data_IF_762821730487
#
_entry.id   IF_762821730487
#
_cell.length_a   1.000
_cell.length_b   1.000
_cell.length_c   1.000
_cell.angle_alpha   90.00
_cell.angle_beta   90.00
_cell.angle_gamma   90.00
#
_symmetry.space_group_name_H-M   'P 1'
#
loop_
_entity.id
_entity.type
_entity.pdbx_description
1 polymer ?
#
# COMPACT_ATOMS: atom_id res chain seq x y z
N UNK A 1 5.90 31.81 12.89
CA UNK A 1 6.73 30.99 12.38
C UNK A 1 7.46 30.56 12.83
N UNK A 2 6.70 28.95 13.10
CA UNK A 2 7.90 27.75 13.37
C UNK A 2 7.78 27.20 11.93
N UNK A 3 9.45 27.09 10.94
CA UNK A 3 9.79 26.19 10.32
C UNK A 3 9.99 25.02 11.17
N UNK A 4 9.54 24.14 10.52
CA UNK A 4 9.84 22.76 11.11
C UNK A 4 11.52 22.92 10.86
N UNK A 5 12.35 22.69 11.81
CA UNK A 5 13.93 22.94 12.20
C UNK A 5 14.66 21.51 11.08
N UNK A 6 15.15 21.22 11.02
CA UNK A 6 16.16 19.97 10.70
C UNK A 6 16.19 19.06 11.71
N UNK A 7 15.70 19.32 13.07
CA UNK A 7 16.09 18.48 13.73
C UNK A 7 14.50 17.88 13.73
N UNK A 8 13.02 18.28 13.59
CA UNK A 8 12.05 18.06 13.36
C UNK A 8 11.89 17.13 12.73
N UNK A 9 12.61 17.45 11.84
CA UNK A 9 12.91 16.74 10.33
C UNK A 9 13.59 15.46 10.34
N UNK A 10 14.79 15.71 11.16
CA UNK A 10 15.44 14.52 11.20
C UNK A 10 14.55 13.66 12.71
N UNK A 11 14.05 14.10 13.14
CA UNK A 11 13.37 13.08 14.39
C UNK A 11 12.24 11.98 13.93
N UNK A 12 11.33 12.66 12.34
CA UNK A 12 10.24 12.39 11.70
C UNK A 12 10.79 11.29 10.76
N UNK A 13 11.92 11.51 10.53
CA UNK A 13 13.20 10.79 9.33
C UNK A 13 13.94 9.55 10.17
N UNK A 14 14.20 9.36 11.21
CA UNK A 14 14.95 8.35 11.97
C UNK A 14 13.55 7.14 12.08
N UNK A 15 12.52 7.84 12.57
CA UNK A 15 11.17 6.82 12.61
C UNK A 15 11.08 5.98 11.38
N UNK A 16 11.30 6.77 10.68
CA UNK A 16 11.07 5.99 9.19
C UNK A 16 11.92 5.25 8.22
N UNK A 17 13.43 5.44 8.72
CA UNK A 17 14.53 5.17 8.00
C UNK A 17 15.12 3.74 9.01
N UNK A 18 14.51 4.01 9.98
CA UNK A 18 14.97 2.33 11.08
C UNK A 18 14.92 1.31 10.56
N UNK A 19 14.16 1.11 9.53
CA UNK A 19 13.43 -0.18 9.39
C UNK A 19 13.91 -0.92 7.77
N UNK A 20 14.62 -0.78 7.13
CA UNK A 20 15.47 -1.50 6.31
C UNK A 20 16.86 -1.86 6.81
N UNK A 21 16.76 -3.45 6.76
CA UNK A 21 18.58 -3.82 6.63
C UNK A 21 18.72 -4.18 8.18
N UNK A 22 18.28 -5.12 8.29
CA UNK A 22 18.88 -5.83 9.61
C UNK A 22 18.74 -7.48 9.68
N UNK A 23 19.96 -8.39 9.28
CA UNK A 23 20.12 -10.08 8.91
C UNK A 23 19.05 -10.85 9.99
N UNK A 24 19.33 -12.08 9.33
CA UNK A 24 18.37 -13.04 10.01
C UNK A 24 19.71 -13.74 11.14
N UNK A 25 19.35 -13.02 12.07
CA UNK A 25 19.44 -14.02 13.53
C UNK A 25 18.58 -14.62 14.59
N UNK A 26 18.36 -15.43 14.49
CA UNK A 26 17.06 -16.63 15.69
C UNK A 26 17.34 -15.90 17.10
N UNK A 27 16.02 -15.22 17.40
CA UNK A 27 15.80 -14.63 18.91
C UNK A 27 14.41 -15.80 19.02
N UNK A 28 14.63 -16.59 20.13
CA UNK A 28 13.31 -17.79 20.20
C UNK A 28 12.66 -16.53 21.31
N UNK A 29 11.26 -16.50 20.90
CA UNK A 29 9.97 -15.87 21.57
C UNK A 29 9.27 -17.23 22.51
N UNK A 30 9.38 -17.05 23.87
CA UNK A 30 8.33 -18.08 24.39
C UNK A 30 6.86 -17.16 24.76
N UNK A 31 6.02 -17.90 24.94
CA UNK A 31 4.49 -17.46 25.72
C UNK A 31 4.71 -17.13 26.98
N UNK A 32 4.93 -16.44 27.55
CA UNK A 32 3.88 -15.89 28.91
C UNK A 32 2.88 -16.15 29.20
N UNK A 33 2.27 -17.46 29.64
CA UNK A 33 1.04 -18.01 29.77
C UNK A 33 0.59 -16.49 30.81
N UNK A 34 -0.60 -15.93 30.65
CA UNK A 34 -1.84 -15.62 31.68
C UNK A 34 -2.33 -14.17 31.47
N UNK A 35 -4.13 -14.57 31.36
CA UNK A 35 -4.93 -13.42 30.97
C UNK A 35 -5.01 -12.77 29.39
N UNK A 36 -6.25 -12.38 28.99
CA UNK A 36 -7.33 -11.95 29.47
C UNK A 36 -8.85 -12.80 28.36
N UNK A 37 -9.81 -13.44 29.02
CA UNK A 37 -11.01 -13.82 28.06
C UNK A 37 -11.78 -12.13 27.32
N UNK A 38 -11.30 -12.03 26.09
CA UNK A 38 -12.81 -11.40 25.80
C UNK A 38 -13.72 -12.38 24.63
N UNK A 39 -14.87 -12.49 24.83
CA UNK A 39 -15.82 -12.86 23.87
C UNK A 39 -15.59 -11.81 22.50
N UNK A 40 -15.66 -12.26 21.69
CA UNK A 40 -15.52 -11.69 20.53
C UNK A 40 -16.90 -12.15 20.18
N UNK A 41 -17.93 -11.52 19.56
CA UNK A 41 -19.33 -11.48 18.72
C UNK A 41 -18.84 -10.62 17.71
N UNK A 42 -18.55 -11.03 16.77
CA UNK A 42 -18.23 -10.76 15.47
C UNK A 42 -19.39 -11.44 14.58
N UNK A 43 -20.75 -10.91 14.24
CA UNK A 43 -21.83 -11.68 13.70
C UNK A 43 -21.18 -11.53 11.22
N UNK A 44 -19.64 -11.45 11.47
CA UNK A 44 -19.38 -11.56 9.99
C UNK A 44 -18.45 -13.09 9.68
N UNK A 45 -18.17 -13.70 11.11
CA UNK A 45 -18.30 -15.28 10.78
C UNK A 45 -18.91 -16.41 10.52
N UNK A 46 -19.23 -15.74 8.71
CA UNK A 46 -20.02 -17.01 7.87
C UNK A 46 -18.46 -18.09 7.58
N UNK A 47 -18.62 -18.76 8.01
CA UNK A 47 -17.23 -20.10 7.65
C UNK A 47 -18.12 -20.58 6.95
N UNK A 48 -16.64 -20.52 6.10
CA UNK A 48 -16.66 -21.42 4.78
C UNK A 48 -17.14 -23.02 4.79
N UNK A 49 -17.70 -23.66 5.95
CA UNK A 49 -18.71 -24.45 5.89
C UNK A 49 -19.90 -24.53 5.71
N UNK A 50 -20.38 -23.18 5.76
CA UNK A 50 -21.96 -22.85 5.20
C UNK A 50 -22.17 -23.06 3.87
N UNK A 51 -20.90 -22.66 2.46
CA UNK A 51 -21.13 -23.37 1.45
C UNK A 51 -21.66 -24.32 1.16
N UNK A 52 -22.56 -24.71 0.71
CA UNK A 52 -23.31 -26.17 0.25
C UNK A 52 -21.78 -27.00 -0.34
N UNK A 53 -20.80 -27.63 0.80
CA UNK A 53 -19.87 -28.94 0.53
C UNK A 53 -20.49 -29.93 0.27
N UNK A 54 -20.68 -30.79 -1.02
CA UNK A 54 -20.75 -32.12 -1.10
C UNK A 54 -19.86 -32.94 -0.84
N UNK A 55 -19.78 -32.95 0.01
CA UNK A 55 -19.14 -33.97 1.13
C UNK A 55 -19.02 -35.52 0.42
N UNK A 56 -17.98 -35.69 -0.45
CA UNK A 56 -17.65 -36.90 -0.63
C UNK A 56 -16.48 -36.71 0.70
N UNK A 57 -16.63 -37.79 1.81
CA UNK A 57 -15.39 -37.90 2.85
C UNK A 57 -14.25 -38.32 2.31
N UNK A 58 -13.70 -37.35 2.45
CA UNK A 58 -11.78 -37.04 2.42
C UNK A 58 -11.54 -37.10 3.69
N UNK A 59 -10.61 -38.04 4.33
CA UNK A 59 -10.23 -38.18 5.31
C UNK A 59 -9.00 -37.09 5.88
N UNK A 60 -8.73 -36.01 5.03
CA UNK A 60 -8.35 -34.85 5.58
C UNK A 60 -6.88 -34.81 5.34
N UNK A 61 -5.98 -35.95 5.19
CA UNK A 61 -4.55 -36.35 5.23
C UNK A 61 -3.81 -35.23 4.13
N UNK A 62 -3.26 -34.73 4.82
CA UNK A 62 -2.48 -33.65 3.46
C UNK A 62 -1.41 -34.47 3.30
N UNK A 63 -1.66 -35.08 1.72
CA UNK A 63 -0.54 -35.58 0.96
C UNK A 63 0.27 -35.24 0.03
N UNK A 64 1.27 -35.03 0.13
CA UNK A 64 2.57 -34.85 -1.27
C UNK A 64 2.16 -35.24 -2.39
N UNK A 65 1.74 -34.94 -3.52
CA UNK A 65 1.03 -35.37 -4.64
C UNK A 65 2.09 -34.64 -5.48
N UNK A 66 2.42 -35.65 -6.84
CA UNK A 66 3.07 -34.40 -7.79
C UNK A 66 1.99 -33.71 -8.33
N UNK A 67 2.23 -32.50 -8.88
CA UNK A 67 1.06 -31.68 -9.39
C UNK A 67 1.37 -32.62 -10.74
N UNK A 68 -0.05 -32.73 -11.58
CA UNK A 68 -0.14 -32.81 -13.12
C UNK A 68 -0.69 -31.74 -13.18
N UNK A 69 -0.35 -30.60 -13.62
CA UNK A 69 -0.19 -29.34 -14.59
C UNK A 69 -1.20 -29.92 -15.59
N UNK A 70 -2.43 -29.12 -16.49
CA UNK A 70 -2.36 -29.53 -17.40
C UNK A 70 -2.09 -28.22 -18.04
N UNK A 71 -1.01 -28.77 -19.65
CA UNK A 71 -0.28 -27.15 -19.88
C UNK A 71 -1.20 -26.44 -20.74
N UNK A 72 -1.46 -25.06 -19.73
CA UNK A 72 -2.44 -23.81 -20.29
C UNK A 72 -2.34 -24.24 -21.81
N UNK A 73 -3.21 -24.07 -22.44
CA UNK A 73 -3.01 -23.81 -24.16
C UNK A 73 -2.16 -22.38 -24.31
N UNK A 74 -0.97 -22.01 -24.82
CA UNK A 74 -0.55 -20.51 -25.23
C UNK A 74 -1.49 -20.08 -25.89
N UNK A 75 -2.20 -19.41 -25.41
CA UNK A 75 -3.47 -18.50 -26.01
C UNK A 75 -2.31 -17.34 -26.33
N UNK A 76 -2.22 -17.26 -27.43
CA UNK A 76 -1.63 -16.09 -28.10
C UNK A 76 -2.41 -15.17 -27.51
N UNK A 77 -1.77 -13.58 -27.06
CA UNK A 77 -2.54 -12.96 -26.57
C UNK A 77 -3.51 -12.31 -27.78
N UNK A 78 -4.79 -11.41 -28.20
CA UNK A 78 -5.46 -11.48 -29.23
C UNK A 78 -4.92 -10.09 -29.82
N UNK A 79 -4.49 -9.95 -31.27
CA UNK A 79 -3.63 -8.72 -31.50
C UNK A 79 -4.80 -7.40 -30.66
N UNK A 80 -3.99 -6.58 -30.50
CA UNK A 80 -4.80 -5.52 -29.97
C UNK A 80 -5.92 -4.55 -30.70
N UNK A 81 -5.29 -5.08 -31.65
CA UNK A 81 -5.99 -3.91 -33.05
C UNK A 81 -5.78 -2.00 -32.73
N UNK A 82 -5.66 -1.93 -31.80
CA UNK A 82 -5.28 -0.45 -31.58
C UNK A 82 -3.63 -0.71 -31.20
N UNK A 83 -3.06 0.39 -31.33
CA UNK A 83 -1.53 0.90 -30.76
C UNK A 83 -1.27 0.45 -29.50
N UNK A 84 0.05 0.18 -28.91
CA UNK A 84 0.24 -0.21 -27.36
C UNK A 84 0.02 1.29 -26.92
N UNK A 85 -0.76 1.89 -25.67
CA UNK A 85 -0.81 2.86 -25.13
C UNK A 85 0.19 3.23 -24.25
N UNK A 86 0.95 4.47 -24.15
CA UNK A 86 1.81 4.40 -22.95
C UNK A 86 1.72 3.75 -21.30
N UNK A 87 2.93 3.44 -20.91
CA UNK A 87 2.93 3.23 -19.50
C UNK A 87 1.83 3.56 -18.30
N UNK A 88 1.64 5.34 -18.26
CA UNK A 88 1.00 5.89 -17.91
C UNK A 88 -0.03 6.06 -18.01
N UNK A 89 -0.71 6.22 -19.14
CA UNK A 89 -2.34 5.85 -19.68
C UNK A 89 -2.45 5.12 -19.17
N UNK A 90 -1.67 3.47 -18.90
CA UNK A 90 -2.22 2.37 -18.16
C UNK A 90 -2.51 2.31 -16.78
N UNK A 91 -1.35 3.22 -16.35
CA UNK A 91 -1.53 3.33 -14.97
C UNK A 91 -2.60 4.65 -14.36
N UNK A 92 -3.06 5.17 -15.46
CA UNK A 92 -4.25 6.14 -15.29
C UNK A 92 -5.63 5.34 -15.32
N UNK A 93 -5.41 4.32 -15.85
CA UNK A 93 -6.62 3.30 -15.86
C UNK A 93 -7.15 2.96 -14.82
N UNK A 94 -6.36 2.92 -13.44
CA UNK A 94 -6.12 2.51 -12.05
C UNK A 94 -6.26 3.76 -11.34
N UNK A 95 -5.35 4.31 -11.32
CA UNK A 95 -5.07 5.74 -10.88
C UNK A 95 -5.54 7.16 -11.44
N UNK A 96 -6.90 6.92 -11.31
CA UNK A 96 -8.01 8.47 -11.63
C UNK A 96 -7.28 10.00 -11.22
N UNK A 97 -7.64 10.91 -11.86
CA UNK A 97 -7.52 12.31 -11.59
C UNK A 97 -8.12 12.26 -10.46
N UNK A 98 -9.81 11.84 -9.96
CA UNK A 98 -10.30 11.88 -8.65
C UNK A 98 -9.44 11.30 -7.21
N UNK A 99 -8.98 10.18 -7.95
CA UNK A 99 -8.01 9.77 -6.82
C UNK A 99 -7.10 10.65 -6.55
N UNK A 100 -6.25 11.20 -7.19
CA UNK A 100 -5.52 12.51 -7.09
C UNK A 100 -5.75 13.64 -6.41
N UNK A 101 -7.23 14.53 -6.59
CA UNK A 101 -7.77 15.01 -6.23
C UNK A 101 -8.39 14.45 -4.63
N UNK A 102 -8.43 13.80 -4.30
CA UNK A 102 -8.78 13.19 -3.35
C UNK A 102 -7.75 12.96 -2.23
N UNK A 103 -6.62 12.57 -2.58
CA UNK A 103 -4.84 12.75 -2.13
C UNK A 103 -4.72 14.07 -1.62
N UNK A 104 -4.84 14.77 -2.78
CA UNK A 104 -4.66 16.16 -2.60
C UNK A 104 -5.14 16.79 -1.46
N UNK A 105 -6.52 16.82 -1.47
CA UNK A 105 -7.70 17.87 -0.08
C UNK A 105 -7.11 17.06 1.15
N UNK A 106 -7.25 15.37 1.20
CA UNK A 106 -7.41 15.17 2.11
C UNK A 106 -5.47 14.87 2.76
N UNK A 107 -4.65 15.36 1.99
CA UNK A 107 -3.23 15.61 2.78
C UNK A 107 -3.47 17.03 3.26
N UNK A 108 -3.89 18.09 2.25
CA UNK A 108 -4.20 19.64 2.25
C UNK A 108 -4.68 20.04 3.76
N UNK A 109 -6.54 18.70 4.10
CA UNK A 109 -6.60 19.21 5.17
C UNK A 109 -6.22 18.36 6.52
N UNK A 110 -6.03 17.37 6.15
CA UNK A 110 -4.81 17.06 7.75
C UNK A 110 -3.52 17.79 8.22
N UNK A 111 -2.57 18.20 7.22
CA UNK A 111 -2.07 19.66 7.32
C UNK A 111 -2.39 20.69 8.28
N UNK A 112 -3.28 21.18 7.72
CA UNK A 112 -4.16 22.11 8.10
C UNK A 112 -4.76 21.31 9.75
N UNK A 113 -5.24 20.83 10.04
CA UNK A 113 -5.54 20.04 10.94
C UNK A 113 -4.23 20.19 12.55
N UNK A 114 -2.77 19.58 11.65
CA UNK A 114 -2.24 19.45 12.77
C UNK A 114 -1.36 20.43 12.77
N UNK A 115 -0.90 21.34 11.57
CA UNK A 115 0.11 22.54 11.77
C UNK A 115 -0.41 24.02 12.10
N UNK A 116 -2.27 23.77 11.73
CA UNK A 116 -2.84 25.41 12.02
C UNK A 116 -3.00 26.09 11.04
N UNK A 117 -1.71 25.40 9.93
CA UNK A 117 -1.57 26.32 8.81
C UNK A 117 -1.74 25.85 7.26
N UNK A 118 -1.64 26.70 6.77
CA UNK A 118 -1.95 26.18 4.89
C UNK A 118 -0.64 25.72 4.53
N UNK A 119 -0.45 24.65 4.06
CA UNK A 119 0.93 24.15 3.24
C UNK A 119 1.21 24.95 2.60
N UNK A 120 2.43 25.28 2.35
CA UNK A 120 2.73 26.24 1.34
C UNK A 120 4.65 25.66 0.16
N UNK A 121 3.92 25.22 -0.87
CA UNK A 121 2.94 25.62 -1.83
C UNK A 121 1.99 24.55 -1.03
N UNK A 122 0.68 25.04 -1.58
CA UNK A 122 -0.28 24.61 -1.52
C UNK A 122 -0.42 22.95 -2.25
N UNK A 123 -1.38 22.13 -1.65
CA UNK A 123 -0.83 20.32 -2.20
C UNK A 123 -1.72 20.45 -3.61
N UNK A 124 -1.42 20.06 -4.75
CA UNK A 124 -2.23 20.39 -5.61
C UNK A 124 -2.17 18.87 -6.61
N UNK A 125 -3.41 18.06 -7.23
CA UNK A 125 -3.78 16.63 -7.48
C UNK A 125 -2.28 16.11 -8.42
N UNK A 126 -1.92 17.55 -9.61
CA UNK A 126 -0.58 17.19 -9.76
C UNK A 126 0.73 16.85 -9.27
N UNK A 127 0.77 17.67 -8.01
CA UNK A 127 1.82 17.59 -7.19
C UNK A 127 1.70 15.92 -6.48
N UNK A 128 0.73 15.25 -6.00
CA UNK A 128 0.42 14.44 -5.79
C UNK A 128 0.93 13.20 -6.61
N UNK A 129 0.72 13.21 -7.98
CA UNK A 129 0.94 12.28 -9.39
C UNK A 129 2.52 12.54 -9.34
N UNK A 130 2.95 13.66 -9.30
CA UNK A 130 4.61 13.77 -9.42
C UNK A 130 5.03 12.78 -7.94
N UNK A 131 4.56 12.91 -6.74
CA UNK A 131 5.09 12.00 -6.02
C UNK A 131 4.72 10.66 -6.11
N UNK A 132 3.91 10.33 -6.69
CA UNK A 132 4.08 8.70 -7.01
C UNK A 132 4.94 8.74 -8.23
N UNK A 133 4.94 8.75 -9.29
CA UNK A 133 5.98 9.08 -10.15
C UNK A 133 7.58 8.69 -9.76
N UNK A 134 7.65 9.61 -8.67
CA UNK A 134 9.00 9.51 -8.08
C UNK A 134 8.81 8.16 -7.49
N UNK A 135 8.05 7.79 -6.14
CA UNK A 135 8.28 6.33 -6.04
C UNK A 135 8.66 5.57 -7.32
N UNK A 136 7.53 5.68 -8.28
CA UNK A 136 7.65 4.51 -9.30
C UNK A 136 9.26 4.53 -9.81
N UNK A 137 10.03 6.30 -9.85
CA UNK A 137 11.29 6.07 -10.78
C UNK A 137 12.45 5.28 -9.47
N UNK A 138 11.87 5.27 -8.10
CA UNK A 138 12.76 5.15 -6.64
C UNK A 138 12.43 3.38 -6.86
N UNK A 139 11.90 2.82 -7.72
CA UNK A 139 11.56 1.44 -7.41
C UNK A 139 12.24 0.61 -8.72
N UNK A 140 12.59 1.74 -9.91
CA UNK A 140 13.53 1.14 -11.00
C UNK A 140 14.95 1.32 -10.53
N UNK A 141 15.53 2.51 -9.84
CA UNK A 141 16.83 3.20 -9.58
C UNK A 141 16.89 3.34 -8.44
N UNK A 142 17.38 2.39 -7.11
CA UNK A 142 17.65 1.89 -5.92
C UNK A 142 18.55 2.68 -5.62
N UNK A 143 18.85 3.59 -4.34
CA UNK A 143 19.73 4.18 -3.57
C UNK A 143 19.80 3.65 -2.26
N UNK A 144 20.66 3.13 -1.74
CA UNK A 144 21.22 2.71 -0.63
C UNK A 144 19.79 3.70 0.49
N UNK A 145 20.36 5.40 0.30
CA UNK A 145 19.47 6.06 1.61
C UNK A 145 18.43 6.93 0.50
N UNK A 146 17.28 7.16 0.90
CA UNK A 146 16.18 7.73 0.18
C UNK A 146 16.95 9.23 -0.40
N UNK A 147 17.52 10.13 0.58
CA UNK A 147 17.66 11.47 0.44
C UNK A 147 18.93 11.44 -0.61
N UNK A 148 19.61 10.19 -0.88
CA UNK A 148 20.63 10.36 -2.18
C UNK A 148 20.11 10.59 -3.68
N UNK A 149 18.87 10.50 -3.63
CA UNK A 149 18.86 10.90 -5.15
C UNK A 149 18.41 12.38 -5.46
N UNK A 150 18.55 13.42 -4.69
CA UNK A 150 18.95 15.22 -4.61
C UNK A 150 20.16 14.92 -4.02
N UNK A 151 21.12 14.14 -4.05
CA UNK A 151 22.72 14.36 -3.74
C UNK A 151 23.80 14.86 -4.49
N UNK A 152 24.29 15.62 -4.38
CA UNK A 152 25.10 15.93 -6.02
C UNK A 152 25.60 15.28 -6.67
N UNK A 153 26.40 14.37 -6.01
CA UNK A 153 27.04 13.04 -6.32
C UNK A 153 26.37 12.08 -7.57
N UNK A 154 24.98 11.98 -6.63
CA UNK A 154 24.36 10.85 -7.14
C UNK A 154 22.69 11.28 -7.78
N UNK A 155 22.74 12.25 -7.74
CA UNK A 155 21.45 13.09 -8.52
C UNK A 155 21.08 12.68 -9.53
N UNK A 156 19.39 12.13 -9.73
CA UNK A 156 19.37 11.51 -10.51
C UNK A 156 17.84 12.22 -11.21
N UNK A 157 18.18 12.85 -12.77
CA UNK A 157 17.79 14.35 -12.54
C UNK A 157 16.15 14.23 -13.12
N UNK A 158 15.50 12.67 -13.21
CA UNK A 158 14.37 12.36 -13.55
C UNK A 158 13.61 12.49 -11.78
N UNK A 159 14.16 12.28 -10.89
CA UNK A 159 13.57 12.59 -9.48
C UNK A 159 13.52 13.84 -9.30
N UNK A 160 14.92 14.16 -9.36
CA UNK A 160 15.37 15.71 -8.35
C UNK A 160 14.67 17.04 -9.30
N UNK A 161 14.53 16.96 -10.76
CA UNK A 161 14.06 17.79 -11.14
C UNK A 161 12.22 17.86 -11.12
N UNK A 162 11.65 16.60 -10.94
CA UNK A 162 10.29 16.84 -10.59
C UNK A 162 9.66 17.01 -9.32
N UNK A 163 10.91 17.09 -8.32
CA UNK A 163 10.17 17.24 -6.96
C UNK A 163 11.23 17.59 -5.61
N UNK A 164 11.73 18.85 -5.22
CA UNK A 164 13.06 18.80 -4.14
C UNK A 164 12.62 17.78 -3.10
N UNK A 165 13.81 17.30 -2.59
CA UNK A 165 13.70 16.60 -1.65
C UNK A 165 13.19 16.67 -0.10
N UNK A 166 13.09 18.51 0.12
CA UNK A 166 12.37 19.08 1.52
C UNK A 166 10.90 18.18 0.92
N UNK A 167 10.16 18.67 0.00
CA UNK A 167 8.98 18.99 -0.54
C UNK A 167 8.01 17.48 -0.47
N UNK A 168 9.36 16.26 -0.92
CA UNK A 168 9.13 14.92 -1.30
C UNK A 168 8.92 14.59 0.45
N UNK A 169 9.44 14.83 1.21
CA UNK A 169 9.65 14.12 2.40
C UNK A 169 8.92 14.84 3.46
N UNK A 170 8.20 16.42 2.95
CA UNK A 170 7.14 16.91 3.62
C UNK A 170 5.53 16.04 3.25
N UNK A 171 5.81 15.92 1.86
CA UNK A 171 4.31 15.24 1.39
C UNK A 171 4.27 13.38 2.18
N UNK A 172 5.48 13.14 1.76
CA UNK A 172 5.61 11.11 2.34
C UNK A 172 4.83 11.38 3.96
N UNK A 173 5.29 12.05 4.87
CA UNK A 173 5.17 12.06 6.25
C UNK A 173 3.39 12.86 6.60
N UNK A 174 3.33 13.49 5.36
CA UNK A 174 1.30 14.05 5.30
C UNK A 174 0.56 13.70 4.65
N UNK A 175 1.30 12.47 3.70
CA UNK A 175 -0.14 11.92 2.93
C UNK A 175 -1.02 10.99 3.44
N UNK A 176 -2.22 11.89 2.96
CA UNK A 176 -3.89 10.56 3.13
C UNK A 176 -4.46 11.18 1.98
N UNK A 177 -5.38 10.18 2.44
CA UNK A 177 -6.76 10.32 1.39
C UNK A 177 -7.82 9.95 2.13
N UNK A 178 -7.96 10.05 3.26
CA UNK A 178 -9.28 10.26 3.95
C UNK A 178 -9.50 11.59 5.25
N UNK A 179 -10.68 12.14 5.15
CA UNK A 179 -10.46 13.35 6.18
C UNK A 179 -10.81 12.72 7.56
N UNK A 180 -9.41 12.75 8.30
CA UNK A 180 -9.29 12.19 9.46
C UNK A 180 -10.38 12.89 10.44
N UNK A 181 -10.81 13.72 10.48
CA UNK A 181 -11.98 14.23 11.06
C UNK A 181 -13.45 13.90 10.56
N UNK A 182 -13.72 13.18 9.58
CA UNK A 182 -14.86 13.46 8.80
C UNK A 182 -15.26 11.36 9.19
N UNK A 183 -14.70 10.77 9.72
CA UNK A 183 -14.99 9.15 10.01
C UNK A 183 -15.18 9.09 11.47
N UNK A 184 -16.08 8.64 11.82
CA UNK A 184 -16.93 7.69 13.21
C UNK A 184 -15.90 7.20 13.70
N UNK A 185 -16.53 7.21 14.95
CA UNK A 185 -15.63 6.23 15.68
C UNK A 185 -16.05 4.48 16.08
N UNK A 186 -17.12 4.27 15.69
CA UNK A 186 -18.10 3.24 15.21
C UNK A 186 -17.21 2.48 14.03
N UNK A 187 -17.20 3.58 12.92
CA UNK A 187 -16.66 3.42 11.98
C UNK A 187 -15.14 2.71 11.58
N UNK A 188 -14.16 3.59 12.81
CA UNK A 188 -13.12 3.41 12.84
C UNK A 188 -12.87 2.10 13.97
N UNK A 189 -13.47 1.48 14.49
CA UNK A 189 -13.77 0.15 14.95
C UNK A 189 -13.93 -0.82 14.07
N UNK A 190 -14.81 -0.70 13.02
CA UNK A 190 -15.29 -1.86 12.25
C UNK A 190 -14.45 -2.01 11.35
N UNK A 191 -14.03 -1.20 10.53
CA UNK A 191 -12.89 -0.71 9.58
C UNK A 191 -11.67 -0.22 9.83
N UNK A 192 -10.56 -1.54 10.21
CA UNK A 192 -9.22 -1.94 10.49
C UNK A 192 -8.29 -0.80 9.67
N UNK A 193 -8.46 -0.82 8.16
CA UNK A 193 -7.98 -0.01 6.90
C UNK A 193 -8.81 1.27 6.92
N UNK A 194 -9.26 1.49 7.29
CA UNK A 194 -10.37 2.50 6.97
C UNK A 194 -9.59 4.09 6.73
N UNK A 195 -8.42 4.00 6.93
CA UNK A 195 -7.27 5.17 6.46
C UNK A 195 -6.86 5.01 4.83
N UNK A 196 -7.37 3.98 4.60
CA UNK A 196 -6.50 3.90 3.07
C UNK A 196 -7.75 2.81 2.08
N UNK A 197 -8.77 3.39 3.06
CA UNK A 197 -10.27 2.34 2.38
C UNK A 197 -10.73 2.68 1.16
N UNK A 198 -10.24 3.99 1.08
CA UNK A 198 -10.71 4.64 -0.12
C UNK A 198 -10.10 4.11 -1.31
N UNK A 199 -8.39 4.29 -1.40
CA UNK A 199 -7.65 4.07 -2.26
C UNK A 199 -7.79 2.46 -2.81
N UNK A 200 -8.08 1.47 -1.46
CA UNK A 200 -8.38 0.26 -1.92
C UNK A 200 -9.58 0.15 -3.12
N UNK A 201 -10.60 0.57 -2.00
CA UNK A 201 -12.07 0.61 -3.31
C UNK A 201 -11.86 0.80 -4.67
N UNK A 202 -11.09 2.58 -4.50
CA UNK A 202 -10.74 2.89 -6.14
C UNK A 202 -10.38 2.13 -7.06
N UNK A 203 -9.04 1.42 -6.68
CA UNK A 203 -8.21 0.54 -7.86
C UNK A 203 -9.30 -0.50 -7.82
N UNK A 204 -10.16 -1.08 -6.62
CA UNK A 204 -10.36 -2.29 -6.56
C UNK A 204 -11.68 -2.23 -7.87
N UNK A 205 -12.27 -1.38 -7.56
CA UNK A 205 -13.65 -1.03 -8.64
C UNK A 205 -13.05 -0.55 -10.52
N UNK A 206 -11.65 -0.21 -10.40
CA UNK A 206 -10.79 -0.09 -11.63
C UNK A 206 -10.86 -1.81 -12.15
N UNK A 207 -10.11 -2.63 -11.34
CA UNK A 207 -9.81 -3.95 -11.36
C UNK A 207 -11.23 -4.54 -12.15
N UNK A 208 -12.41 -4.58 -11.17
CA UNK A 208 -13.90 -4.83 -11.92
C UNK A 208 -13.80 -4.46 -13.07
N UNK A 209 -13.64 -2.98 -13.45
CA UNK A 209 -14.47 -2.53 -14.72
C UNK A 209 -13.32 -2.60 -16.11
N UNK A 210 -12.20 -3.17 -15.92
CA UNK A 210 -11.44 -3.46 -16.69
C UNK A 210 -11.53 -4.71 -17.11
N UNK A 211 -11.94 -4.96 -18.71
CA UNK A 211 -11.81 -6.15 -19.30
C UNK A 211 -10.77 -7.20 -18.90
N UNK A 212 -11.14 -8.69 -18.51
CA UNK A 212 -10.11 -9.85 -18.36
C UNK A 212 -10.49 -10.91 -19.07
N UNK A 213 -9.42 -10.87 -20.30
CA UNK A 213 -9.35 -12.02 -21.50
C UNK A 213 -9.29 -13.62 -20.62
N UNK A 214 -8.52 -13.37 -19.57
CA UNK A 214 -8.52 -14.64 -19.36
C UNK A 214 -9.43 -15.28 -19.01
N UNK A 215 -9.92 -17.02 -19.37
CA UNK A 215 -10.64 -17.54 -18.28
C UNK A 215 -10.11 -18.64 -17.39
N UNK A 216 -8.61 -18.45 -17.36
CA UNK A 216 -7.97 -19.16 -16.14
C UNK A 216 -7.37 -18.51 -15.29
N UNK A 217 -7.85 -18.84 -14.18
CA UNK A 217 -6.96 -17.78 -12.90
C UNK A 217 -6.77 -18.78 -11.56
N UNK A 218 -5.60 -18.39 -10.97
CA UNK A 218 -4.74 -18.44 -9.73
C UNK A 218 -5.31 -17.50 -8.91
N UNK A 219 -5.61 -18.02 -7.95
CA UNK A 219 -5.63 -17.30 -6.51
C UNK A 219 -4.57 -17.62 -5.00
N UNK A 220 -3.90 -16.47 -4.95
CA UNK A 220 -2.48 -16.68 -4.19
C UNK A 220 -2.76 -15.47 -3.04
N UNK A 221 -1.70 -15.72 -2.27
CA UNK A 221 -1.34 -14.52 -1.27
C UNK A 221 -0.43 -13.76 -1.11
N UNK A 222 0.17 -12.33 -1.37
CA UNK A 222 0.90 -11.83 -1.56
C UNK A 222 1.05 -11.08 -0.11
N UNK A 223 2.42 -11.20 0.58
CA UNK A 223 2.60 -10.65 1.64
C UNK A 223 3.38 -9.20 1.25
N UNK A 224 3.01 -8.13 1.98
CA UNK A 224 4.14 -6.58 2.27
C UNK A 224 4.73 -6.75 3.49
N UNK A 225 6.26 -6.87 3.48
CA UNK A 225 7.30 -6.69 4.45
C UNK A 225 6.27 -5.41 5.37
N UNK A 226 6.82 -5.33 6.72
CA UNK A 226 6.63 -4.24 7.68
C UNK A 226 6.45 -4.53 9.40
N UNK A 227 7.84 -3.43 9.13
CA UNK A 227 8.36 -3.85 10.90
C UNK A 227 7.41 -2.98 11.60
N UNK A 228 7.41 -1.93 11.08
CA UNK A 228 6.36 -1.46 12.40
C UNK A 228 5.05 -1.74 13.25
N UNK A 229 4.21 -0.82 13.88
CA UNK A 229 3.21 -0.72 14.37
C UNK A 229 1.85 -1.00 13.10
N UNK A 230 1.04 -2.13 13.24
CA UNK A 230 -0.25 -2.61 12.53
C UNK A 230 -0.63 -3.61 13.33
N UNK A 231 -1.65 -3.25 13.59
CA UNK A 231 -3.10 -4.17 13.95
C UNK A 231 -3.33 -4.98 13.16
N UNK A 232 -2.90 -5.39 11.75
CA UNK A 232 -3.33 -6.50 10.73
C UNK A 232 -2.21 -6.97 10.77
N UNK A 233 -0.83 -6.69 10.83
CA UNK A 233 0.27 -7.32 10.80
C UNK A 233 0.31 -8.59 11.60
N UNK A 234 0.57 -9.89 10.57
CA UNK A 234 1.00 -11.38 11.04
C UNK A 234 2.55 -11.54 10.84
N UNK A 235 2.93 -12.70 11.47
CA UNK A 235 4.10 -13.53 11.45
C UNK A 235 3.73 -14.59 10.60
N UNK A 236 4.96 -14.54 10.00
CA UNK A 236 4.93 -16.07 9.10
C UNK A 236 6.23 -16.47 9.29
N UNK A 237 5.88 -17.36 9.68
CA UNK A 237 7.26 -18.72 10.40
C UNK A 237 8.32 -19.06 8.53
N UNK A 238 8.81 -19.18 9.08
CA UNK A 238 10.00 -19.48 7.43
C UNK A 238 9.70 -21.31 7.03
#
# INVERSE_FOLDING_TARGET
>A
MSQLDDEDIENLLQQSDLEDIGDDEDDTWAPDAENDGLSDDSEDDMPLSSLPISRESDDGKWIKKKFRGRPTAVQQPPDPGEPPKSPAEYFENYFTEELFEQFSTATSQYYIAEKGCAMKPQCSPGEIKKFFGVHGMMSLVKCPRMKMYWHQKFKYDPIASAMSRDRFFLLRVNLHVVDYNSVDEDEKARNRLWKIQPMIDAVRNRCLALPRESTTFSIDEQMIPFTGRCPDKQYVPP
#
